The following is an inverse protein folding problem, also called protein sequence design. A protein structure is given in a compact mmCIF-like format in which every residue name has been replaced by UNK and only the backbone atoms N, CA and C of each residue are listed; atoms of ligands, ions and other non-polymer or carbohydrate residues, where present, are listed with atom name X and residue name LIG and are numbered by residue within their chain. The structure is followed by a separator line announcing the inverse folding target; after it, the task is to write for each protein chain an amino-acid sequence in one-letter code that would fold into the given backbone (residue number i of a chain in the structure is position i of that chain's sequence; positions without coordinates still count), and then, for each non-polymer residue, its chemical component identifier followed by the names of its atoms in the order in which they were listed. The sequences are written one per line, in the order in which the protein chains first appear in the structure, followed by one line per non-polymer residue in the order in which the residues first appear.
data_IF_246631736785
#
_entry.id   IF_246631736785
#
_cell.length_a   1.000
_cell.length_b   1.000
_cell.length_c   1.000
_cell.angle_alpha   90.00
_cell.angle_beta   90.00
_cell.angle_gamma   90.00
#
_symmetry.space_group_name_H-M   'P 1'
#
loop_
_entity.id
_entity.type
_entity.pdbx_description
1 polymer ?
#
# COMPACT_ATOMS: atom_id res chain seq x y z
N UNK A 1 -4.54 17.31 10.30
CA UNK A 1 -4.62 15.76 9.92
C UNK A 1 -6.32 15.26 10.16
N UNK A 2 -6.78 15.12 8.65
CA UNK A 2 -8.24 14.36 8.80
C UNK A 2 -8.11 13.24 8.58
N UNK A 3 -8.12 12.60 9.91
CA UNK A 3 -7.98 10.83 9.64
C UNK A 3 -9.31 10.40 9.19
N UNK A 4 -9.61 8.90 8.84
CA UNK A 4 -10.27 8.47 8.76
C UNK A 4 -10.90 8.17 10.09
N UNK A 5 -12.54 7.62 10.30
CA UNK A 5 -12.78 7.05 11.07
C UNK A 5 -13.37 5.80 11.19
N UNK A 6 -13.13 4.97 12.40
CA UNK A 6 -12.58 3.43 12.57
C UNK A 6 -14.17 2.76 11.38
N UNK A 7 -15.00 3.11 11.48
CA UNK A 7 -16.29 2.83 11.30
C UNK A 7 -16.05 2.80 9.56
N UNK A 8 -15.45 3.88 9.27
CA UNK A 8 -15.26 3.93 7.79
C UNK A 8 -14.12 2.80 7.04
N UNK A 9 -13.06 3.04 7.71
CA UNK A 9 -12.01 1.98 7.47
C UNK A 9 -12.69 0.73 8.19
N UNK A 10 -13.54 0.24 8.86
CA UNK A 10 -13.98 -1.47 8.66
C UNK A 10 -15.10 -1.57 7.67
N UNK A 11 -15.85 -0.43 6.72
CA UNK A 11 -16.69 -0.68 6.16
C UNK A 11 -16.02 -0.52 4.44
N UNK A 12 -14.63 0.07 4.55
CA UNK A 12 -13.54 -0.08 3.73
C UNK A 12 -13.28 -1.59 3.47
N UNK A 13 -12.66 -2.23 4.39
CA UNK A 13 -12.23 -3.29 4.78
C UNK A 13 -13.41 -4.43 4.48
N UNK A 14 -14.35 -4.54 4.89
CA UNK A 14 -15.50 -5.41 4.47
C UNK A 14 -15.90 -5.18 3.21
N UNK A 15 -15.76 -4.10 2.11
CA UNK A 15 -16.03 -4.19 0.79
C UNK A 15 -14.39 -4.67 0.11
N UNK A 16 -14.16 -5.32 0.94
CA UNK A 16 -12.25 -5.85 -0.10
C UNK A 16 -11.28 -4.68 0.03
N UNK A 17 -11.72 -3.44 0.05
CA UNK A 17 -10.33 -2.55 0.37
C UNK A 17 -9.40 -2.67 1.35
N UNK A 18 -8.59 -3.23 1.27
CA UNK A 18 -7.39 -3.30 2.30
C UNK A 18 -6.21 -3.03 2.77
N UNK A 19 -5.47 -2.09 0.89
CA UNK A 19 -4.42 -1.40 0.78
C UNK A 19 -4.84 -0.38 0.17
N UNK A 20 -3.92 0.43 0.21
CA UNK A 20 -4.01 2.14 -0.84
C UNK A 20 -3.74 1.80 -2.30
N UNK A 21 -3.04 0.81 -2.96
CA UNK A 21 -3.22 -0.37 -3.98
C UNK A 21 -4.75 -0.26 -4.86
N UNK A 22 -5.47 -0.49 -3.92
CA UNK A 22 -6.70 -0.83 -4.74
C UNK A 22 -7.26 0.72 -4.46
N UNK A 23 -7.01 1.74 -4.00
CA UNK A 23 -7.76 3.08 -4.50
C UNK A 23 -7.77 3.20 -5.72
N UNK A 24 -6.23 3.03 -6.50
CA UNK A 24 -5.84 3.57 -8.12
C UNK A 24 -7.02 1.99 -9.06
N UNK A 25 -7.16 1.36 -8.55
CA UNK A 25 -7.82 0.27 -9.74
C UNK A 25 -9.61 0.44 -9.42
N UNK A 26 -10.45 0.83 -8.23
CA UNK A 26 -11.81 1.14 -7.55
C UNK A 26 -11.86 2.68 -8.21
N UNK A 27 -13.07 2.32 -9.00
CA UNK A 27 -13.97 3.66 -9.03
C UNK A 27 -14.22 4.42 -7.50
N UNK A 28 -14.32 5.84 -7.53
CA UNK A 28 -14.65 6.49 -6.36
C UNK A 28 -16.24 6.29 -5.93
N UNK A 29 -16.89 6.00 -7.29
CA UNK A 29 -18.52 5.43 -7.06
C UNK A 29 -19.12 4.10 -6.30
N UNK A 30 -17.63 2.90 -6.87
CA UNK A 30 -17.49 1.88 -5.85
C UNK A 30 -17.39 2.26 -4.52
N UNK A 31 -16.27 2.73 -4.10
CA UNK A 31 -16.21 3.33 -2.53
C UNK A 31 -17.54 3.69 -1.97
N UNK A 32 -17.84 4.84 -2.67
CA UNK A 32 -19.03 5.89 -2.27
C UNK A 32 -19.95 4.71 -1.76
N UNK A 33 -20.66 3.49 -2.74
CA UNK A 33 -21.67 2.46 -2.42
C UNK A 33 -21.09 1.98 -1.11
N UNK A 34 -19.62 1.53 -0.95
CA UNK A 34 -19.18 0.96 0.28
C UNK A 34 -19.52 1.53 1.21
N UNK A 35 -19.24 2.86 1.16
CA UNK A 35 -19.42 4.47 1.83
C UNK A 35 -20.95 4.24 2.30
N UNK A 36 -21.80 3.43 1.81
CA UNK A 36 -23.53 4.08 2.09
C UNK A 36 -24.01 5.55 1.10
N UNK A 37 -23.31 5.33 0.36
CA UNK A 37 -23.65 6.92 -0.98
C UNK A 37 -23.04 7.50 -0.42
N UNK A 38 -22.15 7.75 0.40
CA UNK A 38 -20.77 9.40 0.78
C UNK A 38 -19.44 9.45 -0.14
N UNK A 39 -20.22 10.35 -1.31
CA UNK A 39 -19.66 10.50 -2.38
C UNK A 39 -18.42 11.65 -1.68
N UNK A 40 -18.47 11.83 -0.67
CA UNK A 40 -17.91 13.49 -0.29
C UNK A 40 -16.65 12.84 0.53
N UNK A 41 -16.40 11.46 1.12
CA UNK A 41 -15.72 11.15 2.00
C UNK A 41 -15.27 9.69 1.05
N UNK A 42 -15.70 9.36 0.05
CA UNK A 42 -15.13 8.54 -1.20
C UNK A 42 -14.35 9.48 -1.47
N UNK A 43 -14.16 10.51 -2.40
CA UNK A 43 -13.54 11.60 -3.40
C UNK A 43 -12.46 11.64 -2.28
N UNK A 44 -12.35 12.11 -1.18
CA UNK A 44 -11.47 12.61 -0.20
C UNK A 44 -10.37 11.38 0.02
N UNK A 45 -11.19 10.16 0.17
CA UNK A 45 -10.26 8.50 0.50
C UNK A 45 -9.31 8.27 -0.65
N UNK A 46 -10.15 8.49 -2.03
CA UNK A 46 -9.23 8.15 -3.03
C UNK A 46 -8.35 9.33 -3.34
N UNK A 47 -8.79 10.44 -3.08
CA UNK A 47 -7.66 11.22 -3.80
C UNK A 47 -5.86 11.27 -2.66
N UNK A 48 -6.64 11.08 -1.26
CA UNK A 48 -5.57 11.00 -0.56
C UNK A 48 -4.35 10.03 -0.70
N UNK A 49 -5.04 8.51 -0.98
CA UNK A 49 -4.51 7.58 -1.48
C UNK A 49 -3.90 7.70 -2.79
N UNK A 50 -4.51 8.11 -4.12
CA UNK A 50 -3.18 8.67 -4.37
C UNK A 50 -2.00 9.85 -4.83
N UNK A 51 -2.75 10.44 -3.78
CA UNK A 51 -1.32 11.24 -3.56
C UNK A 51 -0.42 10.66 -2.82
N UNK A 52 -0.49 9.79 -2.01
CA UNK A 52 0.41 8.75 -1.06
C UNK A 52 1.16 8.13 -1.51
N UNK A 53 0.70 7.22 -3.02
CA UNK A 53 1.32 6.89 -4.18
C UNK A 53 2.15 7.37 -5.07
N UNK A 54 1.94 8.50 -4.97
CA UNK A 54 2.75 9.50 -6.10
C UNK A 54 3.70 10.37 -4.93
N UNK A 55 3.93 10.29 -3.34
CA UNK A 55 4.78 10.63 -2.42
C UNK A 55 5.42 9.79 -1.89
N UNK A 56 5.88 8.13 -2.66
CA UNK A 56 6.54 6.80 -2.06
C UNK A 56 7.47 7.05 -3.48
N UNK A 57 6.94 8.09 -4.11
CA UNK A 57 8.46 8.40 -5.14
C UNK A 57 8.76 9.67 -4.86
N UNK A 58 8.27 10.08 -3.62
CA UNK A 58 9.28 11.63 -3.37
C UNK A 58 9.25 11.37 -1.81
N UNK A 59 10.41 10.39 -1.16
CA UNK A 59 11.01 10.72 -0.40
C UNK A 59 11.36 11.70 0.45
N UNK A 60 11.11 12.76 0.75
CA UNK A 60 11.67 14.21 1.71
C UNK A 60 12.66 14.69 0.12
N UNK A 61 12.45 16.00 -0.01
CA UNK A 61 12.93 17.11 0.09
C UNK A 61 12.47 18.26 0.77
N UNK A 62 13.14 18.18 2.05
CA UNK A 62 13.02 19.29 2.86
C UNK A 62 12.64 20.41 2.51
N UNK A 63 11.37 21.01 3.52
CA UNK A 63 11.63 22.68 3.87
C UNK A 63 11.96 22.87 5.15
N UNK A 64 13.77 23.37 5.03
CA UNK A 64 13.53 23.83 6.20
C UNK A 64 15.06 24.84 5.34
N UNK A 65 14.54 26.18 5.23
CA UNK A 65 15.97 27.10 5.49
C UNK A 65 16.78 27.21 6.73
N UNK A 66 17.74 26.96 5.88
CA UNK A 66 18.99 27.49 6.18
C UNK A 66 20.42 26.96 6.50
N UNK A 67 21.06 27.22 5.00
CA UNK A 67 23.10 27.67 5.40
C UNK A 67 23.57 26.25 5.62
N UNK A 68 24.48 26.35 4.65
CA UNK A 68 25.96 25.88 4.55
C UNK A 68 26.66 24.05 5.03
N UNK A 69 27.80 23.89 4.30
CA UNK A 69 28.35 22.96 4.51
C UNK A 69 27.89 21.41 3.74
N UNK A 70 28.20 21.58 2.29
CA UNK A 70 29.32 20.46 2.13
C UNK A 70 29.06 19.11 3.03
N UNK A 71 29.10 17.97 2.95
CA UNK A 71 29.63 17.04 2.88
C UNK A 71 28.96 15.76 1.78
N UNK A 72 29.68 15.05 0.71
CA UNK A 72 29.52 13.93 0.26
C UNK A 72 28.50 12.65 -0.04
N UNK A 73 28.28 12.78 -0.98
CA UNK A 73 27.64 11.70 -1.11
C UNK A 73 28.57 10.49 -1.47
N UNK A 74 27.67 9.29 -0.52
CA UNK A 74 28.22 8.10 -0.45
C UNK A 74 27.23 7.52 -1.57
N UNK A 75 27.42 6.15 -2.63
CA UNK A 75 26.87 5.50 -3.47
C UNK A 75 27.32 4.23 -3.65
N UNK A 76 26.60 3.21 -4.11
CA UNK A 76 26.18 1.75 -3.85
C UNK A 76 27.24 1.17 -2.30
N UNK A 77 26.94 0.02 -2.10
CA UNK A 77 26.48 -1.37 -2.99
C UNK A 77 25.79 -2.08 -1.51
N UNK A 78 24.75 -3.09 -2.51
CA UNK A 78 25.42 -4.62 -2.53
C UNK A 78 24.01 -5.85 -3.22
N UNK A 79 24.98 -6.04 -4.32
CA UNK A 79 24.45 -7.03 -5.42
C UNK A 79 24.76 -8.49 -4.79
N UNK A 80 23.83 -9.10 -3.95
CA UNK A 80 24.10 -10.73 -3.82
C UNK A 80 23.04 -11.20 -3.87
N UNK A 81 22.01 -12.42 -4.47
CA UNK A 81 22.74 -13.40 -5.63
C UNK A 81 21.58 -14.30 -5.75
N UNK A 82 21.43 -14.24 -6.88
CA UNK A 82 20.52 -15.35 -7.23
C UNK A 82 21.26 -16.50 -7.66
N UNK A 83 20.79 -17.83 -6.86
CA UNK A 83 21.24 -18.67 -7.63
C UNK A 83 20.59 -20.10 -7.11
N UNK A 84 19.72 -20.46 -7.95
CA UNK A 84 19.41 -22.16 -7.88
C UNK A 84 19.26 -23.00 -6.88
N UNK A 85 17.80 -23.35 -6.50
CA UNK A 85 16.95 -24.71 -7.01
C UNK A 85 17.87 -25.64 -6.10
N UNK A 86 16.70 -26.79 -5.14
CA UNK A 86 16.92 -28.49 -5.03
C UNK A 86 15.41 -28.63 -4.33
N UNK A 87 14.94 -29.50 -5.30
CA UNK A 87 13.68 -30.44 -4.69
C UNK A 87 13.85 -31.09 -3.83
N UNK A 88 12.96 -31.20 -2.86
CA UNK A 88 12.46 -32.22 -2.10
C UNK A 88 11.05 -33.04 -1.99
N UNK A 89 10.94 -34.11 -2.87
CA UNK A 89 9.82 -34.96 -2.48
C UNK A 89 9.46 -35.30 -1.51
N UNK A 90 8.61 -35.38 -0.55
CA UNK A 90 8.12 -36.01 0.32
C UNK A 90 6.38 -36.62 0.06
N UNK A 91 6.25 -37.63 -0.47
CA UNK A 91 4.51 -38.38 -1.17
C UNK A 91 4.31 -39.17 0.27
N UNK A 92 3.56 -39.38 1.03
CA UNK A 92 2.62 -40.50 1.19
C UNK A 92 1.27 -39.57 2.10
N UNK A 93 0.49 -40.09 1.66
CA UNK A 93 -0.52 -41.73 1.73
C UNK A 93 -0.69 -41.83 3.22
N UNK A 94 -2.19 -42.26 3.35
CA UNK A 94 -3.45 -42.60 3.23
C UNK A 94 -4.79 -42.56 4.14
N UNK A 95 -6.07 -42.57 3.85
CA UNK A 95 -7.29 -42.87 3.58
C UNK A 95 -7.17 -42.60 5.25
N UNK A 96 -9.12 -42.26 5.53
CA UNK A 96 -10.28 -43.03 5.81
C UNK A 96 -11.33 -42.52 5.10
N UNK A 97 -12.10 -43.17 4.28
CA UNK A 97 -13.68 -43.20 4.24
C UNK A 97 -14.52 -43.75 5.46
N UNK A 98 -15.27 -43.06 6.02
CA UNK A 98 -16.24 -43.88 6.35
C UNK A 98 -17.35 -42.65 6.33
#
# INVERSE_FOLDING_TARGET
EEKINIDTAIKLVKGGIVNLEFFSMVDVSDVAEILEGDQESAEKICSAAKNIDLEGNNDVVAENENNDDNDQLERAEESVGSEVDEVEKESEGELESV
#
